data_IF_100512940695
#
_entry.id   IF_100512940695
#
_cell.length_a   1.000
_cell.length_b   1.000
_cell.length_c   1.000
_cell.angle_alpha   90.00
_cell.angle_beta   90.00
_cell.angle_gamma   90.00
#
_symmetry.space_group_name_H-M   'P 1'
#
loop_
_entity.id
_entity.type
_entity.pdbx_description
1 polymer ?
#
# COMPACT_ATOMS: atom_id res chain seq x y z
N UNK A 1 6.43 13.49 0.23
CA UNK A 1 5.48 13.07 -0.92
C UNK A 1 5.13 14.04 -1.98
N UNK A 2 5.18 14.87 -1.96
CA UNK A 2 4.96 16.27 -2.71
C UNK A 2 5.91 16.66 -3.46
N UNK A 3 6.73 17.47 -2.17
CA UNK A 3 8.04 17.91 -2.78
C UNK A 3 9.28 16.98 -3.66
N UNK A 4 9.07 16.06 -3.53
CA UNK A 4 9.65 14.81 -3.81
C UNK A 4 8.94 14.90 -5.42
N UNK A 5 7.60 14.91 -5.48
CA UNK A 5 6.88 14.64 -6.78
C UNK A 5 7.39 15.87 -7.83
N UNK A 6 7.08 17.23 -7.32
CA UNK A 6 7.16 18.42 -7.47
C UNK A 6 9.00 18.59 -8.08
N UNK A 7 9.70 17.65 -7.59
CA UNK A 7 11.44 17.57 -7.86
C UNK A 7 11.62 16.77 -9.05
N UNK A 8 10.76 15.64 -9.14
CA UNK A 8 10.95 14.87 -9.98
C UNK A 8 9.64 15.19 -11.65
N UNK A 9 9.09 16.34 -11.56
CA UNK A 9 8.02 16.88 -12.38
C UNK A 9 7.22 15.64 -12.66
N UNK A 10 6.56 14.79 -11.42
CA UNK A 10 5.68 14.00 -11.47
C UNK A 10 4.25 14.27 -11.00
N UNK A 11 3.44 14.21 -12.14
CA UNK A 11 2.13 14.00 -11.09
C UNK A 11 1.41 13.97 -9.72
N UNK A 12 1.13 14.80 -9.06
CA UNK A 12 0.59 14.31 -7.42
C UNK A 12 -0.66 14.21 -7.26
N UNK A 13 -1.36 13.55 -6.44
CA UNK A 13 -2.38 13.93 -5.76
C UNK A 13 -2.51 12.91 -4.37
N UNK A 14 -3.31 13.90 -3.89
CA UNK A 14 -4.03 13.11 -2.21
C UNK A 14 -4.84 13.30 -1.94
N UNK A 15 -5.47 11.84 -1.63
CA UNK A 15 -6.57 10.89 -1.90
C UNK A 15 -6.71 10.33 -0.21
N UNK A 16 -7.89 10.13 0.58
CA UNK A 16 -7.84 10.19 1.71
C UNK A 16 -8.96 8.94 1.66
N UNK A 17 -8.43 7.76 2.32
CA UNK A 17 -8.80 6.53 2.38
C UNK A 17 -9.62 6.08 3.57
N UNK A 18 -9.83 7.52 4.58
CA UNK A 18 -11.10 7.03 5.85
C UNK A 18 -12.05 6.69 5.71
N UNK A 19 -12.94 7.63 5.12
CA UNK A 19 -14.30 6.82 4.66
C UNK A 19 -14.60 6.01 4.49
N UNK A 20 -13.84 5.04 3.36
CA UNK A 20 -13.91 3.82 2.92
C UNK A 20 -13.25 2.72 3.77
N UNK A 21 -12.26 3.01 4.46
CA UNK A 21 -11.68 1.87 5.80
C UNK A 21 -12.94 2.24 6.67
N UNK A 22 -13.47 3.26 7.14
CA UNK A 22 -15.28 3.43 7.96
C UNK A 22 -15.69 2.24 7.11
N UNK A 23 -16.64 2.86 6.35
CA UNK A 23 -17.68 2.10 5.76
C UNK A 23 -16.83 0.68 5.76
N UNK A 24 -16.28 0.05 5.50
CA UNK A 24 -15.41 -1.32 5.46
C UNK A 24 -15.87 -2.50 6.93
N UNK A 25 -15.31 -0.98 7.58
CA UNK A 25 -15.66 -1.74 9.20
C UNK A 25 -17.06 -2.02 9.42
N UNK A 26 -17.96 -0.79 9.36
CA UNK A 26 -19.16 -0.85 9.46
C UNK A 26 -19.97 -2.14 8.83
N UNK A 27 -19.33 -2.63 7.78
CA UNK A 27 -20.16 -3.34 6.71
C UNK A 27 -19.96 -4.54 7.73
N UNK A 28 -18.57 -5.20 8.02
CA UNK A 28 -18.24 -5.89 8.51
C UNK A 28 -18.77 -6.72 9.88
N UNK A 29 -18.74 -5.14 10.67
CA UNK A 29 -19.36 -4.63 12.50
C UNK A 29 -20.78 -5.37 12.49
N UNK A 30 -22.05 -4.48 11.08
CA UNK A 30 -23.09 -4.54 11.35
C UNK A 30 -23.71 -5.64 10.38
N UNK A 31 -23.09 -6.46 9.59
CA UNK A 31 -23.39 -7.61 8.37
C UNK A 31 -23.94 -8.90 9.59
N UNK A 32 -24.83 -9.03 10.05
CA UNK A 32 -25.19 -10.47 10.38
C UNK A 32 -24.46 -11.74 9.59
N UNK A 33 -24.04 -12.60 10.27
CA UNK A 33 -23.20 -13.59 9.13
C UNK A 33 -24.32 -15.10 9.78
N UNK A 34 -24.73 -16.00 9.00
CA UNK A 34 -25.74 -16.80 9.04
C UNK A 34 -24.91 -17.96 9.51
N UNK A 35 -24.67 -18.42 10.40
CA UNK A 35 -24.24 -20.15 10.83
C UNK A 35 -24.81 -21.44 10.89
N UNK A 36 -24.78 -21.98 9.32
CA UNK A 36 -25.40 -22.96 9.00
C UNK A 36 -25.46 -23.85 10.22
N UNK A 37 -24.48 -24.12 10.42
CA UNK A 37 -24.21 -25.49 11.39
C UNK A 37 -25.16 -25.81 12.21
N UNK A 38 -25.52 -24.40 13.03
CA UNK A 38 -26.85 -24.19 14.32
C UNK A 38 -27.98 -23.62 14.01
N UNK A 39 -27.67 -22.72 13.03
CA UNK A 39 -28.98 -21.48 12.67
C UNK A 39 -28.50 -20.56 13.08
N UNK A 40 -27.54 -20.61 13.87
CA UNK A 40 -27.29 -19.22 14.44
C UNK A 40 -26.71 -18.01 13.47
N UNK A 41 -27.12 -16.96 14.36
CA UNK A 41 -26.40 -15.20 13.89
C UNK A 41 -25.33 -14.68 14.85
N UNK A 42 -24.40 -14.44 13.90
CA UNK A 42 -23.57 -13.10 14.70
C UNK A 42 -23.17 -12.00 13.82
N UNK A 43 -21.94 -10.98 14.39
CA UNK A 43 -21.42 -10.63 13.31
C UNK A 43 -20.11 -10.75 13.86
N UNK A 44 -19.42 -10.09 12.80
CA UNK A 44 -17.68 -9.97 12.92
C UNK A 44 -17.14 -8.77 13.83
N UNK A 45 -16.02 -8.76 14.81
CA UNK A 45 -15.29 -7.71 15.47
C UNK A 45 -14.11 -7.63 14.77
N UNK A 46 -13.83 -6.51 14.87
CA UNK A 46 -12.45 -6.30 13.31
C UNK A 46 -11.21 -5.53 14.82
N UNK A 47 -10.10 -6.28 15.08
CA UNK A 47 -8.93 -5.83 16.07
C UNK A 47 -8.71 -4.87 15.32
N UNK A 48 -7.36 -4.25 16.07
CA UNK A 48 -6.72 -3.57 15.54
C UNK A 48 -5.38 -3.52 14.61
N UNK A 49 -5.16 -4.34 14.88
CA UNK A 49 -4.69 -5.46 13.03
C UNK A 49 -5.24 -5.59 12.41
N UNK A 50 -6.40 -6.23 12.27
CA UNK A 50 -7.00 -6.32 11.16
C UNK A 50 -7.76 -4.64 10.92
N UNK A 51 -7.75 -3.87 11.44
CA UNK A 51 -8.31 -2.50 11.15
C UNK A 51 -6.63 -1.78 10.10
N UNK A 52 -5.97 -2.03 10.43
CA UNK A 52 -4.13 -1.69 10.14
C UNK A 52 -4.50 -2.47 8.84
N UNK A 53 -4.64 -3.58 8.45
CA UNK A 53 -4.65 -4.63 7.19
C UNK A 53 -5.49 -3.68 6.13
N UNK A 54 -6.61 -3.25 6.94
CA UNK A 54 -7.86 -2.86 5.87
C UNK A 54 -7.54 -1.27 5.35
N UNK A 55 -6.84 -0.29 6.22
CA UNK A 55 -6.35 0.29 5.65
C UNK A 55 -5.26 0.20 4.12
N UNK A 56 -4.17 -0.57 4.90
CA UNK A 56 -3.49 -1.35 3.84
C UNK A 56 -3.89 -1.73 2.68
N UNK A 57 -5.08 -2.16 2.61
CA UNK A 57 -5.59 -2.75 1.38
C UNK A 57 -6.70 -1.19 0.31
N UNK A 58 -7.05 -1.26 1.22
CA UNK A 58 -7.93 0.56 0.93
C UNK A 58 -7.04 1.28 0.54
N UNK A 59 -5.35 1.33 0.54
CA UNK A 59 -4.47 2.19 -0.19
C UNK A 59 -4.01 1.26 -1.53
N UNK A 60 -3.86 0.28 -1.50
CA UNK A 60 -3.14 -0.69 -2.58
C UNK A 60 -4.17 -1.00 -3.25
N UNK A 61 -5.31 -2.41 -3.02
CA UNK A 61 -5.99 -2.96 -3.92
C UNK A 61 -7.24 -2.11 -4.26
N UNK A 62 -7.38 -1.32 -3.17
CA UNK A 62 -8.88 -0.31 -3.86
C UNK A 62 -8.40 1.42 -4.46
N UNK A 63 -7.59 1.97 -4.08
CA UNK A 63 -7.28 2.90 -4.87
C UNK A 63 -6.34 3.26 -5.59
N UNK A 64 -5.19 2.72 -5.36
CA UNK A 64 -3.64 2.78 -6.53
C UNK A 64 -3.95 1.89 -7.67
N UNK A 65 -4.82 0.62 -7.60
CA UNK A 65 -5.61 -0.04 -8.68
C UNK A 65 -6.59 0.20 -9.52
N UNK A 66 -7.73 1.17 -8.79
CA UNK A 66 -8.16 1.79 -9.97
C UNK A 66 -7.71 3.29 -10.45
N UNK A 67 -6.57 3.49 -9.78
CA UNK A 67 -5.91 4.93 -10.59
C UNK A 67 -5.31 3.93 -11.49
N UNK A 68 -4.50 2.93 -11.50
CA UNK A 68 -3.87 2.36 -12.55
C UNK A 68 -5.17 2.10 -13.82
N UNK A 69 -6.07 1.19 -13.70
CA UNK A 69 -6.88 1.46 -14.28
C UNK A 69 -7.20 2.54 -15.06
N UNK A 70 -7.67 3.65 -14.27
CA UNK A 70 -8.12 5.10 -15.21
C UNK A 70 -7.31 5.31 -16.45
N UNK A 71 -5.81 5.21 -15.85
CA UNK A 71 -4.37 5.89 -15.95
C UNK A 71 -4.31 4.91 -17.40
N UNK A 72 -5.06 3.80 -17.65
CA UNK A 72 -4.34 2.59 -18.68
C UNK A 72 -3.22 1.90 -18.59
N UNK A 73 -2.92 1.71 -17.35
CA UNK A 73 -1.49 0.93 -16.44
C UNK A 73 -1.45 0.59 -15.88
N UNK A 74 -0.30 -0.07 -15.07
CA UNK A 74 -0.09 -0.53 -14.36
C UNK A 74 0.39 0.01 -12.72
N UNK A 75 0.96 -0.11 -11.74
CA UNK A 75 1.53 0.25 -10.45
C UNK A 75 2.47 -0.85 -9.68
N UNK A 76 3.22 -0.07 -9.72
CA UNK A 76 4.47 -1.09 -8.64
C UNK A 76 4.56 -1.67 -7.62
N UNK A 77 4.76 -2.77 -6.72
CA UNK A 77 4.87 -2.95 -5.34
C UNK A 77 6.35 -2.57 -4.65
N UNK A 78 6.53 -1.79 -3.65
CA UNK A 78 7.16 -0.95 -3.18
C UNK A 78 7.99 -2.00 -2.03
N UNK A 79 7.69 -2.83 -1.59
CA UNK A 79 8.15 -4.08 -1.21
C UNK A 79 9.72 -4.44 -1.57
N UNK A 80 10.38 -4.31 -0.44
CA UNK A 80 12.26 -4.76 -0.75
C UNK A 80 12.39 -5.99 -0.11
N UNK A 81 13.66 -6.59 -0.48
CA UNK A 81 13.82 -8.17 -0.05
C UNK A 81 13.84 -8.22 0.98
N UNK A 82 13.87 -7.81 2.21
CA UNK A 82 13.58 -8.09 4.01
C UNK A 82 11.95 -8.20 4.29
N UNK A 83 11.05 -7.33 3.62
CA UNK A 83 9.79 -7.64 3.57
C UNK A 83 8.82 -8.53 3.20
N UNK A 84 9.40 -9.02 1.93
CA UNK A 84 9.06 -10.14 0.49
C UNK A 84 9.42 -11.31 1.71
N UNK A 85 10.87 -10.97 2.06
CA UNK A 85 11.76 -12.51 2.66
C UNK A 85 11.02 -12.82 3.78
N UNK A 86 10.43 -12.19 4.77
CA UNK A 86 9.82 -12.69 6.36
C UNK A 86 8.31 -12.35 6.15
N UNK A 87 7.80 -12.18 4.83
CA UNK A 87 6.37 -11.92 5.06
C UNK A 87 5.46 -10.84 5.96
N UNK A 88 6.62 -9.79 6.36
CA UNK A 88 6.50 -8.37 7.00
C UNK A 88 5.63 -7.65 5.98
N UNK A 89 4.38 -8.17 5.88
CA UNK A 89 3.68 -7.05 5.17
C UNK A 89 1.67 -6.81 4.85
N UNK A 90 1.07 -6.18 4.30
CA UNK A 90 -0.25 -6.68 4.27
C UNK A 90 -0.38 -7.33 2.82
N UNK A 91 -0.69 -8.70 2.56
CA UNK A 91 -0.94 -8.96 1.03
C UNK A 91 -2.35 -8.11 0.44
N UNK A 92 -1.97 -7.89 -0.77
CA UNK A 92 -3.21 -7.36 -1.44
C UNK A 92 -3.40 -5.47 -0.76
N UNK A 93 -2.28 -5.28 0.60
CA UNK A 93 -2.35 -4.11 0.78
C UNK A 93 -0.86 -3.48 0.46
N UNK A 94 0.36 -3.61 1.12
CA UNK A 94 1.79 -2.87 0.74
C UNK A 94 2.09 -4.08 -0.36
N UNK A 95 2.11 -5.25 -0.14
CA UNK A 95 2.23 -6.46 -0.94
C UNK A 95 1.44 -6.52 -2.51
N UNK A 96 1.24 -5.65 -3.39
CA UNK A 96 0.30 -5.78 -4.61
C UNK A 96 1.55 -5.10 -5.48
N UNK A 97 0.42 -4.90 -6.64
CA UNK A 97 1.15 -4.13 -7.90
C UNK A 97 2.17 -5.56 -9.13
N UNK A 98 2.21 -4.86 -10.08
CA UNK A 98 2.64 -5.46 -10.98
C UNK A 98 4.23 -6.05 -11.03
N UNK A 99 5.03 -5.32 -10.83
CA UNK A 99 5.89 -5.51 -10.13
C UNK A 99 6.95 -5.04 -9.12
N UNK A 100 7.96 -5.81 -8.29
CA UNK A 100 8.69 -5.12 -7.19
C UNK A 100 9.74 -4.26 -7.59
N UNK A 101 10.28 -3.39 -8.41
CA UNK A 101 11.48 -3.12 -8.73
C UNK A 101 12.31 -3.46 -8.12
N UNK A 102 12.53 -2.94 -6.45
CA UNK A 102 13.17 -2.71 -5.33
C UNK A 102 13.19 -4.24 -4.63
N UNK A 103 12.37 -5.06 -4.93
CA UNK A 103 12.06 -6.60 -4.00
C UNK A 103 13.30 -7.24 -4.05
N UNK A 104 14.68 -7.05 -5.05
CA UNK A 104 16.13 -7.58 -4.74
C UNK A 104 16.97 -7.05 -3.67
N UNK A 105 16.45 -5.90 -3.47
CA UNK A 105 17.48 -5.19 -2.36
C UNK A 105 16.88 -4.96 -1.74
N UNK A 106 17.97 -5.28 -0.45
CA UNK A 106 18.08 -4.98 1.29
C UNK A 106 17.59 -3.69 1.38
N UNK A 107 17.34 -3.52 2.29
CA UNK A 107 16.86 -2.05 2.89
C UNK A 107 18.49 -0.97 2.67
N UNK A 108 19.46 -1.57 3.31
CA UNK A 108 20.53 -0.97 3.49
C UNK A 108 21.04 -0.28 1.51
N UNK A 109 20.85 -1.31 1.22
CA UNK A 109 21.14 -0.95 -1.14
C UNK A 109 19.80 -0.05 -1.23
N UNK A 110 18.53 -0.35 -0.49
CA UNK A 110 17.67 0.57 -1.41
C UNK A 110 17.89 2.40 -0.48
N UNK A 111 18.34 2.58 0.85
CA UNK A 111 19.15 4.10 1.05
C UNK A 111 20.55 5.01 -0.10
N UNK A 112 21.31 3.27 -0.02
CA UNK A 112 22.44 3.47 -0.96
C UNK A 112 22.19 3.52 -2.02
N UNK A 113 21.06 3.38 -2.82
CA UNK A 113 20.58 3.75 -4.48
C UNK A 113 20.38 4.69 -4.41
N UNK A 114 19.53 5.34 -3.06
CA UNK A 114 18.44 6.65 -3.24
C UNK A 114 19.74 8.03 -3.04
N UNK A 115 20.98 7.59 -2.45
CA UNK A 115 21.95 8.86 -2.06
C UNK A 115 22.66 8.44 -3.68
N UNK A 116 23.11 7.59 -4.21
CA UNK A 116 23.53 7.55 -5.70
C UNK A 116 22.46 8.00 -6.82
N UNK A 117 21.54 8.10 -6.22
CA UNK A 117 20.80 8.88 -7.55
C UNK A 117 20.85 10.30 -7.32
N UNK A 118 20.85 10.65 -5.88
CA UNK A 118 20.94 12.19 -5.73
C UNK A 118 22.15 12.63 -5.92
N UNK A 119 23.61 11.86 -5.96
CA UNK A 119 24.87 12.25 -6.64
C UNK A 119 25.17 12.34 -7.73
N UNK A 120 24.96 11.03 -7.95
CA UNK A 120 25.69 10.47 -9.69
C UNK A 120 24.27 10.79 -10.52
N UNK A 121 23.27 10.65 -10.09
CA UNK A 121 22.24 10.91 -11.63
C UNK A 121 21.24 12.22 -11.71
N UNK A 122 20.97 12.76 -10.57
CA UNK A 122 20.35 13.90 -10.39
C UNK A 122 21.06 14.95 -10.28
N UNK A 123 22.24 14.80 -9.61
CA UNK A 123 23.42 15.48 -9.23
C UNK A 123 22.83 16.89 -7.84
N UNK A 124 21.58 16.78 -7.84
CA UNK A 124 21.28 17.06 -6.32
C UNK A 124 20.36 16.82 -5.67
N UNK A 125 20.17 17.49 -4.31
CA UNK A 125 19.06 16.60 -3.66
C UNK A 125 17.32 16.15 -4.47
N UNK A 126 17.10 15.23 -4.44
CA UNK A 126 15.76 14.94 -5.04
C UNK A 126 15.08 13.92 -4.29
N UNK A 127 15.70 13.31 -4.01
CA UNK A 127 15.39 12.09 -3.00
C UNK A 127 15.86 12.53 -1.01
N UNK A 128 14.52 12.86 -0.47
CA UNK A 128 15.20 13.33 0.39
C UNK A 128 15.80 12.37 1.42
N UNK A 129 16.95 12.54 2.18
CA UNK A 129 17.72 11.67 3.45
C UNK A 129 16.80 11.10 4.00
#
# INVERSE_FOLDING_TARGET
>A
AQNLAQALGANYASISIGQSCQHTLDQLEHTPITAYADNSAFTLSVNQLGRENIQARDRGARIIAAAAAAFGGAFSCNSNKAEMSIGYATFYGDICGALAMIGDLWKRHVYALGRYLNEEVYQRQVIPN
#
